data_IF_709786834734
#
_entry.id   IF_709786834734
#
_cell.length_a   1.000
_cell.length_b   1.000
_cell.length_c   1.000
_cell.angle_alpha   90.00
_cell.angle_beta   90.00
_cell.angle_gamma   90.00
#
_symmetry.space_group_name_H-M   'P 1'
#
loop_
_entity.id
_entity.type
_entity.pdbx_description
1 polymer ?
#
# COMPACT_ATOMS: atom_id res chain seq x y z
N UNK A 1 -1.88 1.83 1.91
CA UNK A 1 -2.26 0.48 2.75
C UNK A 1 -3.31 0.99 3.92
N UNK A 2 -4.65 0.42 3.74
CA UNK A 2 -5.13 0.50 4.41
C UNK A 2 -5.16 0.54 6.30
N UNK A 3 -5.36 1.84 6.86
CA UNK A 3 -5.61 2.07 7.88
C UNK A 3 -5.74 1.00 9.52
N UNK A 4 -4.58 0.94 10.30
CA UNK A 4 -4.24 -0.41 11.09
C UNK A 4 -5.71 -0.52 11.87
N UNK A 5 -6.37 0.66 12.51
CA UNK A 5 -8.12 0.69 12.89
C UNK A 5 -9.18 -0.27 11.99
N UNK A 6 -8.85 0.52 11.15
CA UNK A 6 -9.93 -0.10 10.07
C UNK A 6 -9.28 -1.81 9.85
N UNK A 7 -8.49 -2.05 9.66
CA UNK A 7 -8.46 -3.78 9.37
C UNK A 7 -8.64 -4.33 10.86
N UNK A 8 -8.49 -3.66 12.07
CA UNK A 8 -8.49 -4.38 13.24
C UNK A 8 -10.42 -4.26 13.31
N UNK A 9 -11.15 -3.22 12.72
CA UNK A 9 -12.44 -3.27 13.12
C UNK A 9 -13.27 -4.40 12.22
N UNK A 10 -12.49 -4.88 10.97
CA UNK A 10 -12.37 -5.90 10.31
C UNK A 10 -12.06 -7.41 10.85
N UNK A 11 -11.13 -7.46 12.07
CA UNK A 11 -10.93 -8.46 12.85
C UNK A 11 -9.62 -8.88 11.96
N UNK A 12 -8.99 -7.85 11.08
CA UNK A 12 -8.03 -8.91 10.42
C UNK A 12 -6.37 -8.42 11.33
N UNK A 13 -5.48 -9.04 11.73
CA UNK A 13 -4.46 -9.44 12.81
C UNK A 13 -3.16 -8.32 11.65
N UNK A 14 -2.52 -7.91 12.48
CA UNK A 14 -1.60 -6.47 11.92
C UNK A 14 -0.18 -7.49 11.09
N UNK A 15 -0.21 -8.78 11.68
CA UNK A 15 0.10 -9.56 10.84
C UNK A 15 0.14 -10.20 9.81
N UNK A 16 -1.09 -10.32 9.91
CA UNK A 16 -1.90 -10.63 8.55
C UNK A 16 -2.24 -9.76 7.51
N UNK A 17 -1.69 -8.64 7.41
CA UNK A 17 -1.41 -7.18 6.70
C UNK A 17 -0.29 -8.00 5.65
N UNK A 18 -0.67 -7.51 4.26
CA UNK A 18 0.50 -7.58 3.14
C UNK A 18 1.13 -5.97 2.84
N UNK A 19 2.62 -6.21 3.99
CA UNK A 19 3.34 -5.05 3.33
C UNK A 19 4.43 -4.90 2.02
N UNK A 20 4.46 -3.44 1.62
CA UNK A 20 5.61 -3.63 0.80
C UNK A 20 7.00 -2.85 1.41
N UNK A 21 7.83 -3.79 1.35
CA UNK A 21 9.48 -3.70 1.64
C UNK A 21 9.65 -2.42 0.83
N UNK A 22 9.77 -0.94 1.48
CA UNK A 22 10.39 -0.23 0.52
C UNK A 22 11.88 0.90 0.92
N UNK A 23 12.66 -0.38 1.71
CA UNK A 23 14.29 0.42 1.94
C UNK A 23 15.04 -0.93 0.92
N UNK A 24 16.16 -0.08 0.57
CA UNK A 24 17.40 0.29 0.89
C UNK A 24 18.13 0.52 -0.46
N UNK A 25 19.17 1.04 -0.40
CA UNK A 25 20.54 0.50 -0.58
C UNK A 25 21.41 1.37 0.79
N UNK A 26 21.98 0.39 1.49
CA UNK A 26 22.87 0.73 2.21
C UNK A 26 24.25 1.19 2.23
N UNK A 27 24.84 2.09 2.80
CA UNK A 27 24.39 2.60 4.43
C UNK A 27 23.26 4.09 4.45
N UNK A 28 22.37 3.75 4.55
CA UNK A 28 21.64 5.07 5.52
C UNK A 28 21.37 6.00 5.03
N UNK A 29 20.06 6.36 4.62
CA UNK A 29 19.21 7.53 4.94
C UNK A 29 17.87 7.47 5.70
N UNK A 30 17.03 6.05 5.35
CA UNK A 30 15.85 6.01 5.99
C UNK A 30 14.64 6.95 5.49
N UNK A 31 15.12 7.10 3.83
CA UNK A 31 14.03 7.77 2.72
C UNK A 31 12.68 7.52 2.59
N UNK A 32 12.58 6.46 2.02
CA UNK A 32 11.73 6.58 1.34
C UNK A 32 9.89 5.48 2.02
N UNK A 33 10.35 5.05 2.96
CA UNK A 33 9.54 5.00 4.00
C UNK A 33 9.12 6.49 4.76
N UNK A 34 10.00 7.16 5.21
CA UNK A 34 9.73 8.77 5.97
C UNK A 34 8.71 9.40 4.75
N UNK A 35 9.46 9.10 3.03
CA UNK A 35 9.02 10.06 2.50
C UNK A 35 7.66 9.52 2.13
N UNK A 36 7.00 8.54 2.05
CA UNK A 36 5.74 8.04 2.01
C UNK A 36 5.03 8.07 3.10
N UNK A 37 5.57 8.16 4.20
CA UNK A 37 4.94 9.08 5.38
C UNK A 37 4.46 10.54 5.46
N UNK A 38 4.84 10.92 4.52
CA UNK A 38 4.81 12.56 4.14
C UNK A 38 3.47 12.87 3.52
N UNK A 39 3.48 12.07 2.61
CA UNK A 39 2.67 12.23 1.23
C UNK A 39 1.33 11.10 1.80
N UNK A 40 0.86 10.24 2.26
CA UNK A 40 0.06 9.47 3.37
C UNK A 40 -0.62 10.34 4.18
N UNK A 41 -1.06 11.28 3.78
CA UNK A 41 -1.97 11.88 4.61
C UNK A 41 -2.78 10.84 6.46
N UNK A 42 -1.71 10.91 7.73
CA UNK A 42 -2.20 10.46 8.82
C UNK A 42 -3.35 9.10 8.71
N UNK A 43 -2.84 8.17 8.28
CA UNK A 43 -3.87 7.39 7.87
C UNK A 43 -5.49 8.05 7.88
N UNK A 44 -5.99 8.62 6.70
CA UNK A 44 -7.49 8.73 6.70
C UNK A 44 -8.06 7.48 6.77
N UNK A 45 -9.00 7.74 8.47
CA UNK A 45 -9.86 6.14 8.65
C UNK A 45 -11.02 6.31 7.62
N UNK A 46 -11.26 7.27 7.17
CA UNK A 46 -12.54 7.23 6.18
C UNK A 46 -12.23 6.47 4.76
N UNK A 47 -10.94 6.44 4.63
CA UNK A 47 -10.76 5.91 3.01
C UNK A 47 -10.96 4.22 3.12
N UNK A 48 -11.29 3.67 1.63
CA UNK A 48 -11.74 2.40 1.55
C UNK A 48 -10.94 1.96 1.63
N UNK A 49 -10.62 0.70 1.95
CA UNK A 49 -9.35 -0.23 1.54
C UNK A 49 -8.56 -0.50 0.43
N UNK A 50 -9.68 -0.59 -0.75
CA UNK A 50 -9.42 -0.32 -1.85
C UNK A 50 -8.84 1.14 -2.31
N UNK A 51 -9.29 2.03 -2.18
CA UNK A 51 -8.76 3.19 -2.55
C UNK A 51 -7.24 3.72 -1.95
N UNK A 52 -7.34 3.12 -0.58
CA UNK A 52 -5.83 3.44 0.56
C UNK A 52 -4.80 2.59 -0.09
N UNK A 53 -5.13 1.28 -0.55
CA UNK A 53 -4.36 0.35 -1.47
C UNK A 53 -3.66 1.24 -2.97
N UNK A 54 -4.61 1.37 -3.75
CA UNK A 54 -4.72 2.48 -4.67
C UNK A 54 -3.38 3.20 -4.58
N UNK A 55 -3.62 4.43 -3.40
CA UNK A 55 -2.66 5.45 -3.27
C UNK A 55 -1.51 5.31 -3.04
N UNK A 56 -1.35 4.28 -1.71
CA UNK A 56 -0.13 3.60 -1.54
C UNK A 56 1.05 3.16 -2.67
N UNK A 57 0.28 2.36 -3.91
CA UNK A 57 1.08 1.78 -5.24
C UNK A 57 1.52 3.00 -6.04
N UNK A 58 0.06 4.18 -5.77
CA UNK A 58 0.28 5.07 -6.92
C UNK A 58 2.02 5.64 -6.45
N UNK A 59 1.99 6.06 -4.93
CA UNK A 59 2.88 6.91 -4.43
C UNK A 59 4.30 6.12 -4.50
N UNK A 60 4.17 4.68 -4.27
CA UNK A 60 5.63 3.90 -4.32
C UNK A 60 6.03 3.89 -5.48
N UNK A 61 5.01 3.61 -6.54
CA UNK A 61 5.52 3.76 -8.25
C UNK A 61 6.18 5.08 -8.39
N UNK A 62 5.68 6.39 -7.74
CA UNK A 62 5.87 7.70 -8.12
C UNK A 62 7.57 8.18 -7.12
N UNK A 63 7.95 7.66 -6.22
CA UNK A 63 8.96 7.64 -5.56
C UNK A 63 9.95 6.56 -6.06
N UNK A 64 10.02 5.44 -6.30
CA UNK A 64 10.74 4.59 -7.45
C UNK A 64 10.91 5.25 -8.97
N UNK A 65 9.91 5.89 -9.39
CA UNK A 65 10.26 6.54 -10.82
C UNK A 65 10.98 8.06 -10.53
N UNK A 66 10.89 8.76 -9.51
CA UNK A 66 11.70 9.72 -8.91
C UNK A 66 13.65 9.24 -9.40
N UNK A 67 13.44 8.61 -8.14
CA UNK A 67 14.60 8.04 -8.02
C UNK A 67 15.60 7.48 -9.16
N UNK A 68 14.50 6.43 -10.05
CA UNK A 68 14.98 6.30 -11.30
C UNK A 68 15.10 5.28 -11.46
N UNK A 69 14.61 4.04 -10.34
CA UNK A 69 14.98 2.57 -10.33
C UNK A 69 13.99 2.13 -10.51
N UNK A 70 12.70 2.39 -11.22
CA UNK A 70 11.39 1.74 -11.35
C UNK A 70 11.76 0.68 -12.53
N UNK A 71 11.80 -0.16 -11.87
CA UNK A 71 12.40 -1.42 -13.27
C UNK A 71 11.35 -2.23 -13.04
N UNK A 72 11.10 -3.28 -14.64
CA UNK A 72 9.78 -4.23 -14.54
C UNK A 72 10.23 -5.03 -13.56
N UNK A 73 11.06 -5.08 -12.45
CA UNK A 73 11.03 -6.31 -11.19
C UNK A 73 9.98 -5.61 -10.38
N UNK A 74 10.58 -4.20 -9.66
CA UNK A 74 9.48 -3.11 -9.10
C UNK A 74 8.09 -3.13 -9.47
N UNK A 75 8.09 -3.26 -10.73
CA UNK A 75 6.59 -2.85 -11.17
C UNK A 75 5.65 -4.23 -11.25
N UNK A 76 6.44 -5.45 -11.22
CA UNK A 76 5.56 -7.05 -10.62
C UNK A 76 5.56 -7.09 -9.31
N UNK A 77 6.53 -6.87 -8.68
CA UNK A 77 6.58 -6.95 -7.07
C UNK A 77 5.28 -5.75 -6.82
N UNK A 78 5.07 -4.33 -7.04
CA UNK A 78 4.00 -3.73 -6.54
C UNK A 78 2.42 -4.25 -7.10
N UNK A 79 2.54 -5.11 -8.65
CA UNK A 79 1.11 -6.01 -8.88
C UNK A 79 0.92 -7.04 -8.31
N UNK A 80 2.07 -7.66 -7.85
CA UNK A 80 2.03 -8.55 -6.67
C UNK A 80 1.24 -7.85 -5.28
N UNK A 81 1.69 -7.35 -4.63
CA UNK A 81 1.01 -6.54 -3.96
C UNK A 81 -0.31 -6.59 -3.69
N UNK A 82 -0.98 -5.40 -5.38
CA UNK A 82 -2.16 -5.76 -5.57
C UNK A 82 -3.03 -6.88 -5.75
N UNK A 83 -2.47 -8.26 -6.41
CA UNK A 83 -2.94 -9.62 -6.29
C UNK A 83 -3.22 -10.14 -4.90
N UNK A 84 -2.12 -10.05 -4.26
CA UNK A 84 -1.89 -10.81 -3.11
C UNK A 84 -3.20 -9.92 -2.10
N UNK A 85 -3.52 -9.12 -1.96
CA UNK A 85 -4.46 -8.03 -1.34
C UNK A 85 -5.78 -8.83 -1.33
N UNK A 86 -5.76 -8.15 -2.90
CA UNK A 86 -7.14 -8.81 -3.10
C UNK A 86 -7.58 -10.93 -2.93
N UNK A 87 -6.22 -11.15 -3.32
CA UNK A 87 -6.91 -12.71 -3.11
C UNK A 87 -6.96 -13.06 -1.56
N UNK A 88 -6.39 -12.16 -0.72
CA UNK A 88 -5.96 -12.57 1.12
C UNK A 88 -7.43 -12.03 1.97
N UNK A 89 -7.71 -10.94 1.15
CA UNK A 89 -9.34 -9.89 1.48
C UNK A 89 -9.68 -9.69 0.41
N UNK A 90 -10.59 -10.74 -0.21
CA UNK A 90 -11.22 -10.46 -1.23
C UNK A 90 -13.06 -9.43 -0.81
N UNK A 91 -13.07 -9.59 0.32
CA UNK A 91 -14.41 -8.82 0.65
C UNK A 91 -13.95 -7.68 1.16
N UNK A 92 -13.24 -7.33 1.54
CA UNK A 92 -12.45 -6.11 2.04
C UNK A 92 -11.73 -4.83 0.90
N UNK A 93 -11.58 -5.90 0.03
CA UNK A 93 -11.48 -5.28 -1.29
C UNK A 93 -12.52 -5.11 -2.46
N UNK A 94 -13.49 -5.77 -1.82
CA UNK A 94 -14.67 -6.04 -2.83
C UNK A 94 -15.24 -4.75 -3.50
N UNK A 95 -15.10 -4.57 -4.93
CA UNK A 95 -15.87 -2.85 -5.35
C UNK A 95 -17.06 -3.03 -4.71
N UNK A 96 -17.71 -1.97 -3.69
CA UNK A 96 -18.86 -1.72 -3.33
C UNK A 96 -19.72 -1.23 -4.19
N UNK A 97 -20.23 -2.49 -5.21
CA UNK A 97 -21.42 -1.99 -6.06
C UNK A 97 -22.48 -0.50 -5.24
N UNK A 98 -22.25 0.22 -4.71
CA UNK A 98 -23.21 0.79 -3.89
C UNK A 98 -23.76 1.72 -5.15
N UNK A 99 -24.67 1.28 -6.18
CA UNK A 99 -25.65 1.96 -6.79
C UNK A 99 -25.29 2.01 -8.47
N UNK A 100 -25.59 1.52 -8.99
CA UNK A 100 -26.60 2.19 -10.48
C UNK A 100 -28.30 2.19 -10.24
#
# INVERSE_FOLDING_TARGET
MPNDNYMASRRIAKNDGIAIMVESPTPGVGGRHREIHTYIPRQDTTMQPREALAQSIQLARRIYSEDGIYTPEIRSALQDVIIRNKVHFPDLYKKDNLND
#
